data_IF_196251394832
#
_entry.id   IF_196251394832
#
_cell.length_a   1.000
_cell.length_b   1.000
_cell.length_c   1.000
_cell.angle_alpha   90.00
_cell.angle_beta   90.00
_cell.angle_gamma   90.00
#
_symmetry.space_group_name_H-M   'P 1'
#
loop_
_entity.id
_entity.type
_entity.pdbx_description
1 polymer ?
#
# COMPACT_ATOMS: atom_id res chain seq x y z
N UNK A 1 -10.04 1.97 6.84
CA UNK A 1 -10.04 2.93 5.67
C UNK A 1 -10.57 4.21 5.99
N UNK A 2 -10.61 5.19 5.72
CA UNK A 2 -11.05 6.57 5.96
C UNK A 2 -10.29 7.75 4.69
N UNK A 3 -11.05 8.39 3.80
CA UNK A 3 -10.87 9.83 3.27
C UNK A 3 -10.80 10.92 4.29
N UNK A 4 -9.05 11.24 4.15
CA UNK A 4 -8.66 12.47 5.48
C UNK A 4 -9.37 13.76 4.61
N UNK A 5 -9.39 14.03 3.79
CA UNK A 5 -9.60 15.35 2.44
C UNK A 5 -10.75 16.03 3.25
N UNK A 6 -11.44 15.39 4.12
CA UNK A 6 -12.51 16.44 4.36
C UNK A 6 -12.18 17.30 6.03
N UNK A 7 -11.49 16.36 6.35
CA UNK A 7 -11.01 16.53 7.86
C UNK A 7 -9.73 17.45 7.48
N UNK A 8 -8.91 17.51 7.00
CA UNK A 8 -7.59 18.20 6.45
C UNK A 8 -8.48 19.89 5.94
N UNK A 9 -9.40 19.45 4.70
CA UNK A 9 -9.89 20.49 4.98
C UNK A 9 -10.82 21.31 6.21
N UNK A 10 -11.02 20.85 6.71
CA UNK A 10 -11.81 21.17 8.61
C UNK A 10 -10.37 21.92 8.91
N UNK A 11 -9.73 21.17 9.59
CA UNK A 11 -8.34 21.80 10.13
C UNK A 11 -7.99 22.86 9.69
N UNK A 12 -7.60 22.89 8.49
CA UNK A 12 -6.71 24.32 8.00
C UNK A 12 -7.64 25.06 7.47
N UNK A 13 -9.06 25.26 7.67
CA UNK A 13 -9.92 26.21 7.54
C UNK A 13 -9.98 26.43 6.05
N UNK A 14 -9.88 25.29 5.21
CA UNK A 14 -10.05 25.14 3.80
C UNK A 14 -8.90 24.76 2.95
N UNK A 15 -7.73 25.38 4.05
CA UNK A 15 -6.34 24.92 3.26
C UNK A 15 -5.70 23.49 3.49
N UNK A 16 -5.44 22.30 2.15
CA UNK A 16 -5.43 21.28 2.89
C UNK A 16 -3.71 20.98 3.36
N UNK A 17 -3.25 22.18 3.28
CA UNK A 17 -1.95 21.59 3.55
C UNK A 17 -1.43 21.74 5.06
N UNK A 18 -2.19 23.49 5.62
CA UNK A 18 -2.41 23.28 7.30
C UNK A 18 -3.08 22.49 7.61
N UNK A 19 -3.94 21.89 7.14
CA UNK A 19 -5.19 20.67 7.56
C UNK A 19 -4.14 19.38 7.93
N UNK A 20 -3.37 19.35 6.38
CA UNK A 20 -2.23 17.91 6.67
C UNK A 20 -1.30 18.43 7.71
N UNK A 21 -0.58 19.64 7.83
CA UNK A 21 0.43 20.06 9.15
C UNK A 21 -0.31 19.89 10.43
N UNK A 22 -1.24 20.30 10.54
CA UNK A 22 -2.23 20.34 11.88
C UNK A 22 -2.63 18.82 12.53
N UNK A 23 -2.63 18.27 11.60
CA UNK A 23 -3.27 16.93 11.85
C UNK A 23 -1.93 15.98 12.06
N UNK A 24 -0.99 15.96 11.46
CA UNK A 24 0.39 15.11 11.49
C UNK A 24 0.94 15.98 13.22
N UNK A 25 0.74 16.89 13.69
CA UNK A 25 0.87 17.25 15.02
C UNK A 25 0.03 16.62 16.40
N UNK A 26 -1.09 15.87 15.74
CA UNK A 26 -2.24 15.06 16.54
C UNK A 26 -1.50 13.43 16.86
N UNK A 27 -2.08 13.45 18.02
CA UNK A 27 -1.86 11.68 18.53
C UNK A 27 -2.50 10.76 17.77
N UNK A 28 -2.33 9.99 17.54
CA UNK A 28 -3.28 8.92 16.94
C UNK A 28 -4.63 8.82 17.02
N UNK A 29 -4.70 8.80 18.48
CA UNK A 29 -5.98 8.92 18.93
C UNK A 29 -6.83 9.96 18.83
N UNK A 30 -6.46 10.98 18.60
CA UNK A 30 -6.87 12.56 18.62
C UNK A 30 -7.54 12.69 16.96
N UNK A 31 -6.27 11.91 16.07
CA UNK A 31 -6.52 12.06 14.78
C UNK A 31 -7.35 11.68 14.12
N UNK A 32 -7.83 10.18 14.59
CA UNK A 32 -8.89 9.04 14.29
C UNK A 32 -10.06 9.58 14.64
N UNK A 33 -10.33 10.53 15.53
CA UNK A 33 -11.73 10.85 16.17
C UNK A 33 -12.56 11.58 14.89
N UNK A 34 -11.43 12.50 14.01
CA UNK A 34 -11.82 13.44 13.16
C UNK A 34 -12.07 12.97 11.55
N UNK A 35 -10.94 11.56 11.76
CA UNK A 35 -11.61 11.10 10.12
C UNK A 35 -12.80 10.12 10.73
N UNK A 36 -14.41 10.81 9.88
CA UNK A 36 -15.28 9.99 10.10
C UNK A 36 -15.86 9.43 8.89
N UNK A 37 -15.00 9.05 7.25
CA UNK A 37 -15.75 9.12 6.42
C UNK A 37 -14.92 8.09 5.74
N UNK A 38 -15.29 6.73 6.00
CA UNK A 38 -14.83 5.35 5.29
C UNK A 38 -14.60 5.46 4.05
N UNK A 39 -14.05 4.17 3.61
CA UNK A 39 -13.95 3.82 1.76
C UNK A 39 -15.60 3.54 1.26
N UNK A 40 -15.88 4.36 0.38
CA UNK A 40 -17.19 3.93 -0.01
C UNK A 40 -17.37 3.68 -1.68
N UNK A 41 -18.71 3.23 -2.04
CA UNK A 41 -18.67 3.19 -3.71
C UNK A 41 -18.02 3.69 -4.64
N UNK A 42 -17.46 4.74 -4.83
CA UNK A 42 -17.38 5.80 -5.61
C UNK A 42 -15.86 6.22 -5.23
N UNK A 43 -15.34 5.21 -4.45
CA UNK A 43 -13.67 5.22 -4.20
C UNK A 43 -13.21 4.70 -5.52
N UNK A 44 -13.92 3.15 -5.66
CA UNK A 44 -14.01 2.04 -6.69
C UNK A 44 -14.64 2.40 -8.10
N UNK A 45 -15.79 3.07 -7.69
CA UNK A 45 -17.29 2.69 -8.82
C UNK A 45 -16.97 4.19 -9.38
N UNK A 46 -17.35 4.07 -10.61
CA UNK A 46 -18.14 5.61 -11.32
C UNK A 46 -19.27 5.47 -11.06
N UNK A 47 -20.09 6.86 -10.36
CA UNK A 47 -21.51 6.12 -9.86
C UNK A 47 -22.45 6.50 -10.77
N UNK A 48 -21.86 7.08 -12.38
CA UNK A 48 -23.22 6.76 -13.06
C UNK A 48 -23.14 5.07 -13.56
N UNK A 49 -22.19 5.14 -13.74
CA UNK A 49 -22.02 3.37 -14.61
C UNK A 49 -21.70 2.23 -13.97
N UNK A 50 -21.29 2.45 -12.54
CA UNK A 50 -21.15 1.67 -11.71
C UNK A 50 -19.85 0.50 -12.04
N UNK A 51 -19.14 0.81 -13.26
CA UNK A 51 -17.43 0.31 -13.74
C UNK A 51 -16.93 1.11 -12.76
N UNK A 52 -15.44 -0.29 -12.75
CA UNK A 52 -14.22 0.03 -11.73
C UNK A 52 -13.34 1.56 -12.20
N UNK A 53 -13.16 2.28 -11.60
CA UNK A 53 -12.46 3.43 -11.70
C UNK A 53 -11.27 3.62 -11.07
N UNK A 54 -10.16 3.98 -10.60
CA UNK A 54 -8.98 4.51 -9.98
C UNK A 54 -9.05 6.55 -9.51
N UNK A 55 -9.02 6.76 -8.40
CA UNK A 55 -9.82 8.42 -8.37
C UNK A 55 -8.49 8.73 -7.59
N UNK A 56 -7.98 8.30 -7.84
CA UNK A 56 -6.16 8.79 -7.02
C UNK A 56 -5.44 9.05 -7.70
N UNK A 57 -4.87 10.32 -7.92
CA UNK A 57 -4.47 11.14 -9.52
C UNK A 57 -2.82 10.16 -9.18
N UNK A 58 -2.09 10.39 -8.27
CA UNK A 58 -0.87 9.81 -8.35
C UNK A 58 -0.49 8.35 -8.42
N UNK A 59 -1.63 7.16 -8.21
CA UNK A 59 -1.57 6.40 -8.85
C UNK A 59 -1.97 6.44 -10.25
N UNK A 60 -2.68 6.52 -10.62
CA UNK A 60 -3.09 6.65 -12.09
C UNK A 60 -1.64 7.40 -12.77
N UNK A 61 -1.03 8.65 -12.16
CA UNK A 61 0.43 8.88 -12.76
C UNK A 61 1.26 7.88 -12.76
N UNK A 62 1.47 7.33 -11.56
CA UNK A 62 2.63 6.04 -11.55
C UNK A 62 2.74 5.20 -12.05
N UNK A 63 0.99 4.14 -12.30
CA UNK A 63 0.76 3.44 -13.34
C UNK A 63 1.00 3.76 -14.60
N UNK A 64 1.15 5.16 -15.00
CA UNK A 64 1.57 5.59 -16.33
C UNK A 64 2.71 5.21 -16.98
N UNK A 65 3.51 5.61 -15.73
CA UNK A 65 5.13 6.06 -15.71
C UNK A 65 5.35 3.91 -15.65
N UNK A 66 4.98 3.33 -15.07
CA UNK A 66 4.84 1.92 -15.06
C UNK A 66 4.72 1.32 -16.37
N UNK A 67 3.89 1.95 -16.70
CA UNK A 67 3.27 1.08 -18.16
C UNK A 67 4.24 2.35 -19.37
N UNK A 68 4.47 2.86 -19.28
CA UNK A 68 5.22 3.70 -20.13
C UNK A 68 6.89 3.10 -20.20
N UNK A 69 7.44 2.60 -19.42
CA UNK A 69 8.69 2.25 -19.01
C UNK A 69 8.78 0.77 -19.65
N UNK A 70 7.80 -0.30 -19.43
CA UNK A 70 7.37 -1.25 -20.45
C UNK A 70 6.86 -1.33 -22.05
N UNK A 71 7.22 -0.07 -22.41
CA UNK A 71 6.80 0.46 -23.70
C UNK A 71 5.30 0.74 -24.18
N UNK A 72 4.82 1.07 -23.50
CA UNK A 72 3.22 1.07 -23.28
C UNK A 72 2.90 2.67 -23.72
N UNK A 73 3.26 3.44 -24.82
CA UNK A 73 3.02 5.01 -24.21
C UNK A 73 1.66 4.89 -23.98
N UNK A 74 1.13 6.71 -23.32
CA UNK A 74 -0.01 7.20 -23.24
C UNK A 74 -1.10 6.52 -22.49
N UNK A 75 -0.68 5.40 -21.76
CA UNK A 75 -1.52 4.39 -21.16
C UNK A 75 -2.41 5.13 -19.76
N UNK A 76 -3.80 5.38 -20.07
CA UNK A 76 -4.86 5.78 -19.18
C UNK A 76 -5.66 4.83 -18.86
N UNK A 77 -5.20 4.32 -17.36
CA UNK A 77 -5.56 3.22 -16.40
C UNK A 77 -6.96 3.13 -16.29
N UNK A 78 -7.72 4.17 -16.38
CA UNK A 78 -9.50 4.50 -16.47
C UNK A 78 -9.91 3.96 -17.56
N UNK A 79 -9.24 3.95 -18.93
CA UNK A 79 -9.72 3.76 -20.18
C UNK A 79 -8.87 2.12 -20.71
N UNK A 80 -7.83 2.27 -20.49
CA UNK A 80 -6.65 0.99 -21.22
C UNK A 80 -6.62 -0.52 -20.39
N UNK A 81 -6.93 -0.35 -19.11
CA UNK A 81 -6.45 -0.94 -17.64
C UNK A 81 -7.13 -2.15 -18.45
N UNK A 82 -6.76 -3.28 -18.19
CA UNK A 82 -7.96 -4.78 -18.74
C UNK A 82 -8.90 -4.84 -17.02
N UNK A 83 -9.87 -5.48 -17.22
CA UNK A 83 -10.76 -6.05 -15.94
C UNK A 83 -9.96 -5.88 -15.10
N UNK A 84 -8.97 -7.28 -14.58
CA UNK A 84 -8.24 -7.68 -14.02
C UNK A 84 -7.41 -7.34 -13.23
N UNK A 85 -6.02 -6.14 -14.23
CA UNK A 85 -5.68 -5.12 -13.87
C UNK A 85 -6.56 -4.35 -13.20
N UNK A 86 -7.57 -3.69 -12.99
CA UNK A 86 -8.50 -2.86 -12.18
C UNK A 86 -8.82 -3.62 -10.91
N UNK A 87 -9.15 -4.82 -11.02
CA UNK A 87 -9.26 -5.48 -9.79
C UNK A 87 -8.10 -5.81 -8.63
N UNK A 88 -6.86 -4.85 -9.29
CA UNK A 88 -5.78 -5.04 -8.10
C UNK A 88 -5.82 -2.96 -7.75
N UNK A 89 -6.19 -2.60 -9.31
CA UNK A 89 -5.40 -1.25 -9.41
C UNK A 89 -6.45 -0.14 -8.11
N UNK A 90 -8.10 -0.84 -8.20
CA UNK A 90 -8.22 0.06 -7.04
C UNK A 90 -8.35 -0.48 -5.78
N UNK A 91 -7.73 -1.86 -5.14
CA UNK A 91 -6.92 -1.63 -4.03
C UNK A 91 -5.56 -1.07 -4.16
N UNK A 92 -4.54 -0.87 -5.04
CA UNK A 92 -3.49 -0.30 -4.72
C UNK A 92 -3.58 1.44 -4.89
N UNK A 93 -4.55 1.70 -5.26
CA UNK A 93 -4.52 2.96 -5.52
C UNK A 93 -4.29 3.79 -3.98
N UNK A 94 -4.81 2.91 -2.63
CA UNK A 94 -4.32 2.85 -1.93
C UNK A 94 -3.40 2.08 -0.30
N UNK A 95 -3.28 1.17 -1.00
CA UNK A 95 -2.20 -0.01 -0.80
C UNK A 95 -0.92 0.01 -1.59
N UNK A 96 -0.14 0.81 -1.29
CA UNK A 96 0.94 1.60 -2.28
C UNK A 96 2.09 2.00 -1.43
N UNK A 97 3.41 1.80 -1.61
CA UNK A 97 4.39 2.79 -1.40
C UNK A 97 4.10 4.08 -1.38
N UNK A 98 4.37 4.92 -0.96
CA UNK A 98 4.11 6.70 -1.24
C UNK A 98 5.10 7.98 -0.12
N UNK A 99 5.33 8.61 -0.37
CA UNK A 99 5.60 9.83 0.18
C UNK A 99 5.42 11.28 -0.69
N UNK A 100 5.42 12.32 0.48
CA UNK A 100 4.81 13.57 0.22
C UNK A 100 6.08 14.14 -0.55
N UNK A 101 6.40 14.80 -1.45
CA UNK A 101 7.20 15.54 -2.40
C UNK A 101 7.17 17.07 -2.16
N UNK A 102 8.16 18.05 -1.75
CA UNK A 102 8.13 19.56 -1.81
C UNK A 102 6.80 19.81 -0.51
N UNK A 103 7.09 21.34 -1.22
CA UNK A 103 6.34 22.18 0.04
C UNK A 103 5.16 22.10 -0.43
N UNK A 104 4.47 21.77 -1.18
CA UNK A 104 3.18 21.11 -1.76
C UNK A 104 2.84 20.16 -0.94
N UNK A 105 3.32 19.09 -0.36
CA UNK A 105 3.06 17.40 0.06
C UNK A 105 2.52 16.94 -1.30
N UNK A 106 3.07 16.98 -2.38
CA UNK A 106 2.56 16.40 -3.64
C UNK A 106 2.81 14.64 -3.27
N UNK A 107 1.70 13.96 -3.18
CA UNK A 107 1.45 12.91 -3.04
C UNK A 107 2.61 11.64 -4.25
N UNK A 108 2.98 11.78 -3.93
CA UNK A 108 4.10 11.13 -4.94
C UNK A 108 4.89 9.67 -4.66
N UNK A 109 4.70 8.35 -6.11
CA UNK A 109 4.99 7.14 -5.49
C UNK A 109 6.72 6.87 -6.17
N UNK A 110 7.27 6.17 -5.35
CA UNK A 110 9.04 5.79 -6.36
C UNK A 110 9.14 5.23 -7.18
N UNK A 111 8.32 5.04 -8.13
CA UNK A 111 8.25 3.91 -9.34
C UNK A 111 9.40 4.30 -10.68
N UNK A 112 10.15 5.33 -10.41
CA UNK A 112 10.78 5.84 -11.52
C UNK A 112 11.87 5.08 -12.12
N UNK A 113 12.64 3.71 -11.26
CA UNK A 113 12.63 2.88 -11.61
C UNK A 113 12.17 1.14 -11.71
N UNK A 114 11.67 1.18 -11.19
CA UNK A 114 10.40 -0.16 -10.96
C UNK A 114 9.06 -0.37 -9.77
N UNK A 115 9.20 -1.05 -9.43
CA UNK A 115 8.22 -1.52 -8.27
C UNK A 115 8.64 -2.37 -7.55
N UNK A 116 10.05 -2.89 -7.39
CA UNK A 116 10.93 -3.91 -6.97
C UNK A 116 11.95 -2.73 -5.69
N UNK A 117 11.84 -3.88 -4.36
CA UNK A 117 12.28 -2.85 -2.78
C UNK A 117 13.09 -2.38 -3.38
N UNK A 118 14.49 -2.83 -3.81
CA UNK A 118 15.84 -2.35 -4.59
C UNK A 118 15.84 -1.29 -5.48
N UNK A 119 15.23 -1.15 -6.24
CA UNK A 119 14.79 0.08 -6.99
C UNK A 119 14.40 1.29 -6.29
N UNK A 120 13.19 1.01 -4.92
CA UNK A 120 12.26 1.90 -4.22
C UNK A 120 13.35 2.53 -3.56
N UNK A 121 14.42 1.51 -3.29
CA UNK A 121 15.15 2.29 -2.36
C UNK A 121 16.19 3.33 -2.97
N UNK A 122 16.83 2.50 -4.12
CA UNK A 122 17.23 3.80 -4.99
C UNK A 122 16.76 4.88 -5.32
N UNK A 123 15.43 4.38 -5.77
CA UNK A 123 15.19 5.72 -6.14
C UNK A 123 15.13 7.30 -4.95
N UNK A 124 14.74 6.47 -3.62
CA UNK A 124 14.80 7.44 -2.46
C UNK A 124 16.16 8.08 -2.06
N UNK A 125 17.33 6.66 -2.42
CA UNK A 125 18.49 7.31 -2.00
C UNK A 125 19.05 8.51 -3.50
N UNK A 126 18.43 8.64 -4.41
CA UNK A 126 19.20 9.45 -5.73
C UNK A 126 18.20 10.96 -5.15
N UNK A 127 16.68 10.52 -5.04
CA UNK A 127 16.41 11.58 -4.47
C UNK A 127 16.90 12.37 -3.18
N UNK A 128 17.86 12.21 -1.88
CA UNK A 128 17.95 12.24 -1.05
C UNK A 128 16.78 12.41 -0.19
N UNK A 129 15.66 11.72 -0.02
CA UNK A 129 14.55 11.64 0.52
C UNK A 129 14.93 10.75 2.03
N UNK A 130 14.02 11.34 2.81
CA UNK A 130 14.17 10.87 4.20
C UNK A 130 13.05 10.79 4.93
N UNK A 131 12.17 9.96 5.28
CA UNK A 131 10.98 10.62 6.38
C UNK A 131 11.70 11.30 7.72
N UNK A 132 12.39 10.78 8.40
CA UNK A 132 13.09 11.85 9.27
C UNK A 132 14.60 11.13 9.70
N UNK A 133 15.31 11.95 10.77
CA UNK A 133 16.30 11.25 11.56
C UNK A 133 16.44 10.38 12.86
N UNK A 134 16.87 9.47 13.15
CA UNK A 134 16.29 8.69 14.34
C UNK A 134 16.99 9.25 15.61
N UNK A 135 16.68 10.51 16.38
CA UNK A 135 17.08 10.54 17.83
C UNK A 135 18.05 10.55 18.41
N UNK A 136 18.76 8.86 18.55
CA UNK A 136 19.47 8.77 19.38
C UNK A 136 20.77 8.97 18.74
N UNK A 137 20.60 7.79 17.62
CA UNK A 137 21.45 7.60 16.73
C UNK A 137 22.10 8.40 15.61
N UNK A 138 21.48 9.87 15.18
CA UNK A 138 21.59 10.31 14.09
C UNK A 138 21.43 10.04 12.87
N UNK A 139 20.66 8.67 12.65
CA UNK A 139 20.58 7.76 11.05
C UNK A 139 19.84 8.62 10.25
N UNK A 140 20.02 9.24 9.25
CA UNK A 140 18.30 9.37 8.27
C UNK A 140 18.05 7.68 7.97
N UNK A 141 16.15 8.34 8.24
CA UNK A 141 15.41 6.57 8.35
C UNK A 141 14.35 6.60 7.27
N UNK A 142 14.32 6.02 6.54
CA UNK A 142 12.72 5.89 5.70
C UNK A 142 11.70 4.69 6.32
N UNK A 143 10.72 5.13 6.28
CA UNK A 143 9.27 3.94 6.97
C UNK A 143 8.85 3.64 5.25
N UNK A 144 8.83 2.26 4.87
CA UNK A 144 7.61 2.06 4.29
C UNK A 144 6.63 2.28 4.71
N UNK A 145 5.88 2.93 4.13
CA UNK A 145 3.74 3.26 3.91
C UNK A 145 3.22 1.73 4.22
N UNK A 146 3.12 1.37 3.42
CA UNK A 146 1.69 -0.11 3.48
C UNK A 146 2.37 -0.14 1.33
N UNK A 147 3.32 -1.32 1.73
CA UNK A 147 3.60 -1.54 0.19
C UNK A 147 3.33 -2.39 -0.39
N UNK A 148 1.77 -3.11 0.14
CA UNK A 148 1.23 -4.18 -0.65
C UNK A 148 1.02 -4.21 -1.74
N UNK A 149 1.04 -3.44 -2.94
CA UNK A 149 0.78 -3.76 -4.20
C UNK A 149 1.93 -3.57 -4.85
N UNK A 150 3.30 -3.42 -4.34
CA UNK A 150 4.28 -3.52 -4.85
C UNK A 150 4.61 -4.83 -4.44
N UNK A 151 4.79 -5.37 -3.39
CA UNK A 151 4.76 -6.62 -2.65
C UNK A 151 4.10 -7.77 -3.22
N UNK A 152 2.96 -7.59 -3.71
CA UNK A 152 2.28 -8.58 -4.53
C UNK A 152 2.18 -8.47 -6.09
N UNK A 153 3.01 -7.26 -6.55
CA UNK A 153 3.50 -7.38 -7.73
C UNK A 153 4.58 -8.10 -8.13
N UNK A 154 5.31 -8.09 -7.24
CA UNK A 154 6.47 -9.31 -7.12
C UNK A 154 6.19 -10.78 -7.32
N UNK A 155 5.40 -10.83 -6.46
CA UNK A 155 4.77 -11.96 -6.16
C UNK A 155 4.33 -13.17 -7.52
N UNK A 156 4.21 -14.87 -6.89
CA UNK A 156 3.63 -15.72 -7.85
C UNK A 156 2.38 -15.07 -8.39
N UNK A 157 1.43 -14.84 -7.64
CA UNK A 157 0.01 -14.89 -7.84
C UNK A 157 -0.20 -13.54 -9.12
N UNK A 158 0.55 -12.21 -8.84
CA UNK A 158 0.73 -11.20 -9.87
C UNK A 158 0.95 -12.02 -11.35
N UNK A 159 2.09 -12.30 -11.31
CA UNK A 159 2.40 -12.77 -12.46
C UNK A 159 1.79 -13.76 -13.51
N UNK A 160 0.67 -14.74 -12.40
CA UNK A 160 -0.29 -15.67 -12.82
C UNK A 160 -1.26 -15.03 -13.01
N UNK A 161 -1.38 -13.37 -12.86
CA UNK A 161 -3.06 -12.80 -13.70
C UNK A 161 -4.02 -12.36 -12.02
N UNK A 162 -3.56 -13.11 -10.92
CA UNK A 162 -4.26 -13.44 -10.05
C UNK A 162 -4.16 -11.43 -9.71
N UNK A 163 -5.48 -11.11 -9.17
CA UNK A 163 -5.60 -9.82 -8.66
C UNK A 163 -5.75 -9.77 -7.21
N UNK A 164 -5.65 -8.80 -6.75
CA UNK A 164 -5.97 -8.41 -4.95
C UNK A 164 -7.42 -8.80 -4.61
N UNK A 165 -8.24 -8.88 -5.38
CA UNK A 165 -10.07 -8.50 -5.15
C UNK A 165 -10.54 -10.16 -5.33
N UNK A 166 -9.50 -11.03 -6.23
CA UNK A 166 -9.72 -12.77 -6.20
C UNK A 166 -9.36 -13.36 -4.83
N UNK A 167 -8.39 -13.03 -4.39
CA UNK A 167 -8.36 -13.18 -2.31
C UNK A 167 -9.21 -12.72 -1.80
N UNK A 168 -9.12 -11.16 -2.17
CA UNK A 168 -10.11 -10.36 -0.87
C UNK A 168 -11.35 -10.06 -1.04
N UNK A 169 -11.67 -10.13 -1.99
CA UNK A 169 -13.41 -10.21 -2.75
C UNK A 169 -13.63 -11.20 -3.43
N UNK A 170 -13.35 -12.99 -2.83
CA UNK A 170 -13.80 -13.75 -4.12
C UNK A 170 -15.11 -13.64 -4.97
N UNK A 171 -15.20 -14.34 -5.42
CA UNK A 171 -16.73 -14.37 -6.21
C UNK A 171 -17.88 -15.18 -5.46
N UNK A 172 -18.81 -14.27 -5.21
CA UNK A 172 -19.98 -15.87 -4.44
C UNK A 172 -21.26 -15.76 -5.81
N UNK A 173 -22.25 -16.51 -5.27
CA UNK A 173 -23.83 -16.29 -6.33
C UNK A 173 -24.27 -16.03 -5.35
N UNK A 174 -25.41 -15.25 -5.76
CA UNK A 174 -26.61 -14.65 -5.63
C UNK A 174 -27.63 -14.70 -6.24
N UNK A 175 -28.36 -15.66 -6.29
CA UNK A 175 -29.22 -15.67 -7.30
C UNK A 175 -28.74 -16.28 -8.21
N UNK A 176 -29.13 -15.86 -9.75
CA UNK A 176 -28.23 -16.03 -11.13
C UNK A 176 -27.20 -15.52 -11.20
N UNK A 177 -26.59 -14.36 -10.09
CA UNK A 177 -25.43 -13.46 -10.93
C UNK A 177 -24.49 -13.97 -9.81
N UNK A 178 -23.37 -13.72 -10.76
CA UNK A 178 -21.90 -14.24 -9.81
C UNK A 178 -21.57 -12.56 -9.48
N UNK A 179 -21.13 -12.25 -8.14
CA UNK A 179 -20.60 -11.12 -7.67
C UNK A 179 -19.24 -10.93 -6.68
N UNK A 180 -18.92 -10.32 -6.47
CA UNK A 180 -17.63 -10.22 -6.13
C UNK A 180 -18.13 -9.69 -4.17
N UNK A 181 -17.51 -10.50 -3.39
CA UNK A 181 -17.90 -10.56 -1.93
C UNK A 181 -17.07 -8.72 -1.79
N UNK A 182 -17.95 -8.05 -1.55
CA UNK A 182 -17.43 -6.94 -0.87
C UNK A 182 -17.14 -6.71 0.94
N UNK A 183 -17.48 -7.62 1.46
CA UNK A 183 -16.72 -8.05 2.71
C UNK A 183 -15.26 -8.47 2.67
N UNK A 184 -14.14 -7.33 2.48
CA UNK A 184 -13.05 -7.07 2.02
C UNK A 184 -12.12 -7.49 3.84
N UNK A 185 -11.78 -9.03 3.71
CA UNK A 185 -11.24 -9.42 4.52
C UNK A 185 -9.88 -10.27 3.93
N UNK A 186 -9.72 -11.06 5.24
CA UNK A 186 -8.42 -12.14 5.08
C UNK A 186 -9.18 -12.87 4.42
N UNK A 187 -8.58 -13.07 3.10
CA UNK A 187 -8.71 -14.54 3.11
C UNK A 187 -8.77 -15.90 3.24
N UNK A 188 -8.09 -16.06 4.45
CA UNK A 188 -7.83 -17.34 5.19
C UNK A 188 -9.06 -17.48 5.68
N UNK A 189 -9.99 -16.87 5.62
CA UNK A 189 -11.21 -16.78 6.36
C UNK A 189 -12.48 -17.45 5.42
N UNK A 190 -11.84 -17.53 4.48
CA UNK A 190 -12.49 -18.17 3.04
C UNK A 190 -11.89 -18.78 1.78
N UNK A 191 -11.00 -19.82 3.02
CA UNK A 191 -10.24 -20.82 1.50
C UNK A 191 -10.95 -21.39 0.53
N UNK A 192 -11.80 -21.74 0.57
CA UNK A 192 -12.74 -22.30 -0.36
C UNK A 192 -13.35 -21.24 -1.18
N UNK A 193 -13.37 -20.04 -0.88
CA UNK A 193 -13.66 -19.51 -2.42
C UNK A 193 -12.32 -18.54 -2.63
N UNK A 194 -11.65 -18.56 -2.34
CA UNK A 194 -10.04 -17.73 -2.42
C UNK A 194 -9.67 -18.29 -3.12
N UNK A 195 -8.99 -19.65 -1.90
CA UNK A 195 -7.69 -20.28 -2.44
C UNK A 195 -8.16 -21.62 -3.80
N UNK A 196 -9.35 -21.93 -3.19
CA UNK A 196 -9.26 -23.24 -3.88
C UNK A 196 -10.18 -23.31 -5.30
N UNK A 197 -10.58 -22.40 -6.21
CA UNK A 197 -10.88 -22.09 -6.85
C UNK A 197 -9.63 -22.25 -8.02
N UNK A 198 -8.62 -22.51 -7.58
CA UNK A 198 -7.62 -22.76 -8.34
C UNK A 198 -6.21 -23.34 -7.39
N UNK A 199 -6.13 -23.50 -6.56
CA UNK A 199 -5.94 -25.45 -6.09
C UNK A 199 -6.50 -25.95 -5.28
N UNK A 200 -6.01 -27.62 -5.67
CA UNK A 200 -6.60 -28.49 -5.42
C UNK A 200 -6.82 -29.02 -3.82
N UNK A 201 -6.13 -28.96 -3.15
CA UNK A 201 -5.94 -29.00 -1.26
C UNK A 201 -7.03 -28.88 -0.29
N UNK A 202 -6.86 -29.79 0.72
CA UNK A 202 -8.11 -29.23 1.51
C UNK A 202 -7.53 -27.52 2.20
N UNK A 203 -8.87 -27.30 2.94
CA UNK A 203 -8.51 -26.42 3.22
C UNK A 203 -7.43 -26.38 4.72
N UNK A 204 -7.62 -27.20 5.15
CA UNK A 204 -6.43 -27.95 6.25
C UNK A 204 -4.95 -27.26 5.57
N UNK A 205 -4.67 -28.09 4.52
CA UNK A 205 -3.71 -28.38 4.05
C UNK A 205 -2.84 -26.41 3.86
N UNK A 206 -4.38 -25.87 2.98
CA UNK A 206 -4.00 -24.66 2.68
C UNK A 206 -3.39 -23.98 3.62
N UNK A 207 -4.11 -23.27 4.83
CA UNK A 207 -4.28 -23.16 5.95
C UNK A 207 -2.74 -23.29 6.71
N UNK A 208 -2.28 -24.18 6.47
CA UNK A 208 -1.10 -25.18 7.09
C UNK A 208 -0.09 -23.91 6.67
N UNK A 209 0.13 -24.29 5.28
CA UNK A 209 0.75 -23.59 4.65
C UNK A 209 0.62 -22.32 4.78
N UNK A 210 0.03 -21.53 4.60
CA UNK A 210 -0.27 -19.70 4.99
C UNK A 210 0.84 -19.73 6.12
N UNK A 211 0.05 -20.14 7.38
CA UNK A 211 0.73 -20.11 8.79
C UNK A 211 2.44 -20.31 8.65
N UNK A 212 2.75 -21.59 8.11
CA UNK A 212 4.26 -21.69 7.54
C UNK A 212 4.82 -20.58 7.39
N UNK A 213 4.39 -19.80 6.21
CA UNK A 213 4.73 -19.12 5.34
C UNK A 213 5.17 -18.00 6.47
N UNK A 214 3.96 -17.44 6.55
CA UNK A 214 3.44 -16.06 7.88
C UNK A 214 4.62 -16.40 8.81
N UNK A 215 4.94 -17.68 9.53
CA UNK A 215 5.65 -17.68 10.79
C UNK A 215 6.94 -17.57 10.31
N UNK A 216 7.84 -18.22 9.16
CA UNK A 216 9.09 -18.24 8.92
C UNK A 216 8.83 -16.88 8.36
N UNK A 217 8.25 -15.80 7.78
CA UNK A 217 8.39 -14.94 7.38
C UNK A 217 8.33 -13.50 8.58
N UNK A 218 7.78 -14.13 9.35
CA UNK A 218 7.87 -13.18 10.86
C UNK A 218 9.03 -13.28 11.98
N UNK A 219 9.47 -14.56 11.75
CA UNK A 219 10.93 -15.02 12.65
C UNK A 219 12.28 -14.42 11.59
N UNK A 220 12.07 -14.31 10.50
CA UNK A 220 13.25 -13.47 9.40
C UNK A 220 12.87 -11.70 10.03
N UNK A 221 11.48 -11.63 9.99
CA UNK A 221 11.64 -10.12 10.02
C UNK A 221 11.89 -9.63 11.52
N UNK A 222 11.86 -10.64 12.70
CA UNK A 222 12.32 -10.01 14.18
C UNK A 222 14.06 -10.11 14.16
N UNK A 223 14.55 -11.41 13.73
CA UNK A 223 16.07 -11.05 13.62
C UNK A 223 16.59 -9.96 13.08
N UNK A 224 15.60 -9.50 11.53
CA UNK A 224 16.09 -8.28 11.37
C UNK A 224 15.88 -7.31 11.80
N UNK A 225 14.90 -6.96 12.53
CA UNK A 225 14.57 -5.96 13.33
C UNK A 225 15.31 -5.39 14.91
N UNK A 226 15.74 -6.85 15.17
CA UNK A 226 17.05 -7.57 16.36
C UNK A 226 18.61 -6.57 16.14
N UNK A 227 18.45 -6.85 15.18
CA UNK A 227 19.84 -6.77 14.21
C UNK A 227 20.01 -4.96 14.36
N UNK A 228 19.03 -4.37 13.57
CA UNK A 228 18.61 -2.84 13.52
C UNK A 228 18.61 -2.36 15.25
N UNK A 229 18.16 -2.94 16.10
CA UNK A 229 17.76 -2.33 17.20
C UNK A 229 19.27 -2.56 17.88
N UNK A 230 19.95 -3.14 17.77
CA UNK A 230 21.54 -3.33 18.05
C UNK A 230 22.36 -3.00 17.48
N UNK A 231 22.21 -2.37 16.16
CA UNK A 231 23.41 -1.76 15.79
C UNK A 231 22.87 0.04 15.60
N UNK A 232 21.64 0.28 15.82
CA UNK A 232 21.44 1.86 16.11
C UNK A 232 21.73 2.19 18.17
N UNK A 233 21.52 1.27 18.51
CA UNK A 233 22.21 1.43 20.26
C UNK A 233 23.53 1.47 20.09
N UNK A 234 24.67 0.64 19.02
CA UNK A 234 25.77 1.04 19.55
C UNK A 234 26.32 1.83 18.56
N UNK A 235 26.02 2.56 17.55
CA UNK A 235 25.86 3.89 16.74
C UNK A 235 25.91 4.88 17.67
N UNK A 236 24.85 5.04 18.93
CA UNK A 236 24.01 5.81 19.75
C UNK A 236 25.72 6.06 20.83
N UNK A 237 25.84 4.67 21.17
CA UNK A 237 27.11 4.24 22.36
C UNK A 237 28.12 5.51 21.79
N UNK A 238 28.55 4.80 20.56
CA UNK A 238 30.11 5.22 20.06
C UNK A 238 29.84 7.15 20.13
N UNK A 239 28.93 7.78 19.15
CA UNK A 239 28.72 8.85 19.41
C UNK A 239 28.60 9.78 20.27
N UNK A 240 28.67 9.49 21.87
CA UNK A 240 28.42 9.70 22.76
C UNK A 240 29.66 9.64 23.67
N UNK A 241 30.57 8.48 23.39
CA UNK A 241 32.00 8.30 23.65
C UNK A 241 32.58 9.38 22.82
N UNK A 242 32.77 9.81 21.60
CA UNK A 242 33.68 10.67 20.66
C UNK A 242 32.87 12.19 21.35
N UNK A 243 32.00 12.44 21.85
CA UNK A 243 31.43 13.68 22.62
C UNK A 243 32.28 14.17 23.86
N UNK A 244 33.04 13.26 24.64
CA UNK A 244 33.64 13.22 25.53
C UNK A 244 34.91 13.52 25.70
#
# INVERSE_FOLDING_TARGET
HASVYTSYKKLGGGDLIKGFEAMNQMKYQEARTLVTHPVSCIDCHDPTTMELRVTRPGFLEGIAKVKGAQGVGNFDVNRDATRQEMRAYVCGQCHVEYYFRGPEKRLTYPWNKGLEADEILSYYEENGFRDWVHGESGAPTLKAQHPEFEMWNQGIHARSGVACADCHMPYQRVGAMKISDHHVRSPVLNINRSCQTCHKWSEADLRERIYTIQDRTFEMRNMAVDAVVHLARDIAAAARSDST
#
